data_IF_916577974747
#
_entry.id   IF_916577974747
#
_cell.length_a   1.000
_cell.length_b   1.000
_cell.length_c   1.000
_cell.angle_alpha   90.00
_cell.angle_beta   90.00
_cell.angle_gamma   90.00
#
_symmetry.space_group_name_H-M   'P 1'
#
loop_
_entity.id
_entity.type
_entity.pdbx_description
1 polymer ?
#
# COMPACT_ATOMS: atom_id res chain seq x y z
N UNK A 1 11.78 -49.36 -17.90
CA UNK A 1 11.09 -47.81 -18.24
C UNK A 1 10.11 -47.12 -16.96
N UNK A 2 10.19 -47.77 -16.04
CA UNK A 2 9.28 -47.63 -14.53
C UNK A 2 10.21 -46.89 -12.78
N UNK A 3 11.80 -47.25 -13.49
CA UNK A 3 12.13 -45.90 -12.19
C UNK A 3 12.28 -44.68 -12.19
N UNK A 4 12.32 -44.01 -13.24
CA UNK A 4 12.72 -42.57 -13.61
C UNK A 4 11.45 -41.58 -12.95
N UNK A 5 10.09 -42.61 -13.97
CA UNK A 5 8.98 -41.68 -12.86
C UNK A 5 8.51 -41.65 -12.24
N UNK A 6 8.89 -42.29 -11.14
CA UNK A 6 8.45 -42.15 -9.84
C UNK A 6 9.48 -41.43 -9.23
N UNK A 7 10.95 -41.28 -9.50
CA UNK A 7 11.58 -40.11 -8.89
C UNK A 7 11.19 -38.84 -9.40
N UNK A 8 10.66 -38.57 -10.26
CA UNK A 8 10.46 -37.01 -11.07
C UNK A 8 8.87 -37.06 -10.25
N UNK A 9 8.08 -37.59 -9.81
CA UNK A 9 6.92 -37.70 -9.30
C UNK A 9 7.16 -37.37 -8.00
N UNK A 10 7.66 -38.00 -7.31
CA UNK A 10 8.42 -37.41 -5.43
C UNK A 10 9.22 -36.31 -5.68
N UNK A 11 9.68 -36.12 -6.62
CA UNK A 11 10.55 -34.13 -6.29
C UNK A 11 9.19 -33.36 -6.76
N UNK A 12 8.39 -33.90 -7.51
CA UNK A 12 7.02 -32.61 -7.80
C UNK A 12 6.17 -32.47 -6.37
N UNK A 13 6.60 -34.04 -5.98
CA UNK A 13 5.53 -33.81 -3.93
C UNK A 13 6.26 -33.30 -3.25
N UNK A 14 7.30 -33.11 -3.29
CA UNK A 14 8.40 -32.46 -2.24
C UNK A 14 8.44 -31.28 -1.94
N UNK A 15 8.68 -30.60 -3.92
CA UNK A 15 8.60 -29.52 -3.91
C UNK A 15 7.03 -28.48 -3.68
N UNK A 16 5.96 -29.12 -3.79
CA UNK A 16 4.77 -28.65 -3.31
C UNK A 16 4.36 -28.43 -2.07
N UNK A 17 4.39 -29.47 -1.03
CA UNK A 17 4.85 -29.46 0.10
C UNK A 17 5.68 -28.15 0.71
N UNK A 18 6.75 -28.03 0.44
CA UNK A 18 7.84 -27.09 0.50
C UNK A 18 7.22 -25.62 0.03
N UNK A 19 6.19 -25.74 -0.70
CA UNK A 19 5.54 -24.11 -0.95
C UNK A 19 4.13 -24.05 -0.09
N UNK A 20 3.50 -24.79 0.69
CA UNK A 20 2.58 -24.85 1.23
C UNK A 20 3.10 -24.62 2.63
N UNK A 21 3.87 -24.73 3.01
CA UNK A 21 3.95 -23.95 4.44
C UNK A 21 4.48 -22.53 4.39
N UNK A 22 4.90 -22.25 3.20
CA UNK A 22 4.70 -20.41 3.29
C UNK A 22 3.79 -19.43 3.06
N UNK A 23 2.92 -20.33 3.21
CA UNK A 23 1.28 -19.57 3.11
C UNK A 23 0.42 -19.60 3.98
N UNK A 24 0.00 -18.67 4.76
CA UNK A 24 -0.73 -19.23 5.82
C UNK A 24 -2.29 -18.78 5.14
N UNK A 25 -3.00 -19.73 6.29
CA UNK A 25 -4.25 -20.19 5.46
C UNK A 25 -5.28 -18.86 5.80
N UNK A 26 -5.99 -18.30 4.45
CA UNK A 26 -7.01 -17.36 4.23
C UNK A 26 -7.94 -16.81 5.89
N UNK A 27 -7.81 -15.77 6.03
CA UNK A 27 -8.25 -15.00 7.04
C UNK A 27 -7.36 -15.16 8.18
N UNK A 28 -6.07 -16.00 8.43
CA UNK A 28 -5.63 -15.93 9.40
C UNK A 28 -4.84 -14.25 9.80
N UNK A 29 -4.94 -13.99 11.07
CA UNK A 29 -4.92 -12.73 11.35
C UNK A 29 -2.84 -12.14 11.59
N UNK A 30 -2.94 -11.25 11.36
CA UNK A 30 -1.92 -10.73 11.77
C UNK A 30 -1.44 -9.04 12.38
N UNK A 31 -0.28 -8.61 12.96
CA UNK A 31 -0.27 -7.31 13.87
C UNK A 31 0.81 -6.90 12.95
N UNK A 32 0.64 -5.67 12.42
CA UNK A 32 1.69 -5.05 12.10
C UNK A 32 2.08 -3.56 12.56
N UNK A 33 2.65 -3.51 13.67
CA UNK A 33 3.12 -1.89 14.49
C UNK A 33 4.14 -1.76 13.51
N UNK A 34 3.92 0.02 13.78
CA UNK A 34 5.54 0.90 13.19
C UNK A 34 5.22 2.43 14.13
N UNK A 35 6.78 2.07 14.30
CA UNK A 35 7.40 3.71 15.36
C UNK A 35 7.87 4.66 14.43
N UNK A 36 7.36 5.80 13.99
CA UNK A 36 7.91 6.61 13.30
C UNK A 36 8.68 7.42 14.26
N UNK A 37 9.98 7.79 14.01
CA UNK A 37 10.76 9.07 14.87
C UNK A 37 10.84 10.03 14.14
N UNK A 38 10.71 11.04 14.07
CA UNK A 38 11.18 12.44 13.68
C UNK A 38 11.95 12.96 14.52
N UNK A 39 13.53 13.61 14.44
CA UNK A 39 14.19 14.03 15.28
C UNK A 39 14.86 14.95 14.48
N UNK A 40 15.13 16.81 14.64
CA UNK A 40 15.53 17.42 14.39
C UNK A 40 16.19 18.61 15.38
N UNK A 41 17.63 18.56 15.40
CA UNK A 41 18.07 19.48 16.60
C UNK A 41 18.61 20.57 16.11
N UNK A 42 19.43 21.72 16.28
CA UNK A 42 20.70 21.91 15.73
C UNK A 42 20.97 23.25 16.14
N UNK A 43 22.13 24.14 15.86
CA UNK A 43 22.26 25.73 16.16
C UNK A 43 22.93 26.19 14.92
N UNK A 44 22.78 27.26 14.83
CA UNK A 44 23.45 28.48 13.49
C UNK A 44 23.40 29.51 14.36
N UNK A 45 24.40 29.83 13.53
CA UNK A 45 25.03 31.34 14.43
C UNK A 45 25.79 32.53 13.19
N UNK A 46 25.14 32.96 12.41
CA UNK A 46 26.12 34.21 12.15
C UNK A 46 26.20 35.33 13.08
N UNK A 47 27.35 36.73 12.14
CA UNK A 47 27.61 37.56 12.89
C UNK A 47 26.27 38.35 13.85
N UNK A 48 25.29 38.28 13.61
CA UNK A 48 24.35 39.16 14.39
C UNK A 48 22.86 38.25 14.50
N UNK A 49 23.03 37.10 13.90
CA UNK A 49 21.76 35.92 14.08
C UNK A 49 21.57 34.75 14.29
N UNK A 50 20.93 34.00 15.66
CA UNK A 50 21.34 32.63 16.04
C UNK A 50 19.85 32.41 16.23
N UNK A 51 19.72 31.02 15.71
CA UNK A 51 18.71 30.14 15.53
C UNK A 51 18.83 28.96 16.42
N UNK A 52 18.61 28.18 17.11
CA UNK A 52 18.63 27.28 17.84
C UNK A 52 17.27 26.38 17.83
N UNK A 53 17.26 25.13 17.52
CA UNK A 53 16.10 23.98 17.11
C UNK A 53 15.84 22.91 18.23
N UNK A 54 14.95 22.29 18.63
CA UNK A 54 14.74 20.79 18.78
C UNK A 54 13.46 20.33 18.76
N UNK A 55 13.24 19.31 17.63
CA UNK A 55 11.86 18.94 17.39
C UNK A 55 12.22 17.32 17.35
N UNK A 56 10.92 16.61 18.65
CA UNK A 56 10.60 15.44 18.11
C UNK A 56 8.61 14.77 17.90
N UNK A 57 9.21 14.39 17.04
CA UNK A 57 7.76 13.89 16.66
C UNK A 57 7.59 12.43 16.87
N UNK A 58 6.76 11.86 17.37
CA UNK A 58 6.80 10.11 17.46
C UNK A 58 5.01 10.00 17.08
N UNK A 59 5.68 8.99 16.28
CA UNK A 59 4.03 8.72 15.44
C UNK A 59 4.04 6.95 16.17
N UNK A 60 3.26 6.25 17.11
CA UNK A 60 3.14 4.62 16.91
C UNK A 60 1.50 3.87 16.48
N UNK A 61 1.95 3.53 15.38
CA UNK A 61 0.43 3.13 14.47
C UNK A 61 0.71 1.47 14.73
N UNK A 62 -0.61 0.96 14.86
CA UNK A 62 -0.54 -0.75 14.71
C UNK A 62 -1.64 -1.40 13.86
N UNK A 63 -1.84 -2.18 13.13
CA UNK A 63 -2.81 -2.18 11.92
C UNK A 63 -2.83 -4.15 12.07
N UNK A 64 -3.87 -4.21 12.36
CA UNK A 64 -4.41 -5.95 12.28
C UNK A 64 -4.94 -6.22 10.72
N UNK A 65 -4.15 -7.00 10.36
CA UNK A 65 -4.39 -7.63 8.91
C UNK A 65 -4.78 -8.81 8.91
N UNK A 66 -4.93 -9.02 7.80
CA UNK A 66 -5.88 -10.39 7.04
C UNK A 66 -5.30 -11.03 6.25
N UNK A 67 -4.70 -12.31 6.39
CA UNK A 67 -4.23 -13.11 5.00
C UNK A 67 -5.38 -13.45 4.13
N UNK A 68 -5.10 -12.80 2.68
CA UNK A 68 -5.92 -13.26 2.11
C UNK A 68 -5.49 -14.96 0.79
N UNK A 69 -6.47 -15.10 -0.13
CA UNK A 69 -5.78 -16.29 -1.07
C UNK A 69 -4.37 -15.98 -1.60
N UNK A 70 -3.73 -16.80 -1.66
CA UNK A 70 -2.59 -16.78 -2.28
C UNK A 70 -2.51 -16.80 -3.70
N UNK A 71 -2.43 -15.93 -4.51
CA UNK A 71 -2.22 -15.52 -5.82
C UNK A 71 -0.76 -15.50 -6.57
N UNK A 72 -0.93 -15.39 -7.71
CA UNK A 72 -0.16 -15.83 -8.86
C UNK A 72 1.20 -14.45 -8.84
N UNK A 73 -0.13 -13.61 -9.44
CA UNK A 73 0.72 -11.99 -9.51
C UNK A 73 1.07 -11.23 -8.41
N UNK A 74 1.87 -10.25 -8.07
CA UNK A 74 2.07 -9.78 -6.88
C UNK A 74 0.98 -8.17 -6.90
N UNK A 75 1.21 -7.73 -5.29
CA UNK A 75 0.18 -6.35 -5.71
C UNK A 75 0.85 -5.20 -5.18
N UNK A 76 1.68 -5.86 -4.22
CA UNK A 76 3.06 -4.59 -3.30
C UNK A 76 4.16 -4.88 -4.09
N UNK A 77 4.71 -6.06 -4.47
CA UNK A 77 6.00 -6.03 -4.67
C UNK A 77 5.99 -5.68 -6.40
N UNK A 78 7.24 -5.00 -7.13
CA UNK A 78 7.38 -5.24 -8.53
C UNK A 78 7.29 -6.40 -9.38
N UNK A 79 6.48 -6.22 -10.28
CA UNK A 79 6.12 -7.36 -11.15
C UNK A 79 8.11 -7.37 -11.72
N UNK A 80 8.12 -8.87 -12.27
CA UNK A 80 9.60 -8.96 -12.90
C UNK A 80 9.28 -8.67 -14.32
N UNK A 81 10.39 -8.50 -14.96
CA UNK A 81 10.29 -7.97 -16.72
C UNK A 81 9.26 -9.11 -17.03
N UNK A 82 9.94 -10.31 -17.14
CA UNK A 82 9.35 -11.62 -17.23
C UNK A 82 7.82 -11.63 -17.28
N UNK A 83 7.70 -11.46 -16.03
CA UNK A 83 5.99 -11.38 -15.22
C UNK A 83 4.95 -10.42 -16.24
N UNK A 84 5.77 -9.14 -16.63
CA UNK A 84 4.94 -8.01 -17.05
C UNK A 84 4.96 -8.51 -18.74
N UNK A 85 5.70 -8.96 -19.10
CA UNK A 85 5.84 -9.84 -20.59
C UNK A 85 4.65 -10.33 -20.79
N UNK A 86 4.67 -11.92 -19.67
CA UNK A 86 3.84 -12.83 -19.88
C UNK A 86 2.29 -11.95 -19.86
N UNK A 87 2.01 -11.27 -18.94
CA UNK A 87 0.72 -11.28 -18.66
C UNK A 87 0.41 -9.72 -19.55
N UNK A 88 1.55 -9.67 -20.41
CA UNK A 88 0.56 -8.17 -21.49
C UNK A 88 0.08 -9.37 -22.73
N UNK A 89 1.07 -10.23 -23.31
CA UNK A 89 1.00 -11.76 -23.80
C UNK A 89 -0.39 -12.06 -23.47
N UNK A 90 -0.80 -12.26 -22.37
CA UNK A 90 -1.76 -13.02 -22.18
C UNK A 90 -3.01 -11.79 -22.27
N UNK A 91 -3.10 -10.68 -21.74
CA UNK A 91 -4.34 -9.72 -22.30
C UNK A 91 -3.98 -10.01 -23.97
N UNK A 92 -3.53 -10.25 -24.54
CA UNK A 92 -3.11 -9.46 -26.20
C UNK A 92 -4.01 -11.07 -26.69
N UNK A 93 -3.48 -11.85 -26.02
CA UNK A 93 -4.46 -12.85 -26.84
C UNK A 93 -6.02 -13.08 -26.00
N UNK A 94 -6.38 -12.56 -24.63
CA UNK A 94 -7.78 -12.24 -24.11
C UNK A 94 -8.52 -11.79 -25.27
N UNK A 95 -8.07 -10.38 -25.52
CA UNK A 95 -8.25 -9.24 -26.32
C UNK A 95 -8.47 -9.77 -27.80
N UNK A 96 -7.61 -10.76 -28.70
CA UNK A 96 -7.82 -11.03 -29.88
C UNK A 96 -8.84 -12.16 -29.83
N UNK A 97 -8.98 -13.04 -28.26
CA UNK A 97 -10.18 -14.16 -28.19
C UNK A 97 -11.22 -13.15 -28.25
N UNK A 98 -11.54 -12.29 -27.49
CA UNK A 98 -13.09 -11.48 -27.61
C UNK A 98 -13.63 -10.71 -28.75
N UNK A 99 -12.45 -10.48 -29.64
CA UNK A 99 -12.54 -9.56 -31.01
C UNK A 99 -13.11 -10.57 -32.00
N UNK A 100 -12.82 -12.24 -31.96
CA UNK A 100 -13.51 -13.22 -32.76
C UNK A 100 -15.19 -13.71 -32.16
N UNK A 101 -15.22 -13.30 -30.68
CA UNK A 101 -16.05 -13.64 -30.23
C UNK A 101 -17.64 -12.68 -30.63
N UNK A 102 -17.02 -11.59 -30.89
CA UNK A 102 -17.53 -10.12 -30.87
C UNK A 102 -19.13 -10.57 -32.06
N UNK A 103 -18.74 -11.10 -33.57
CA UNK A 103 -19.72 -11.34 -34.20
C UNK A 103 -20.90 -12.24 -33.81
N UNK A 104 -20.23 -13.49 -32.91
CA UNK A 104 -21.21 -14.50 -32.20
C UNK A 104 -21.82 -13.63 -31.45
N UNK A 105 -21.63 -12.60 -30.22
CA UNK A 105 -22.05 -12.68 -29.50
C UNK A 105 -23.16 -11.48 -29.97
N UNK A 106 -22.66 -10.48 -31.32
CA UNK A 106 -23.84 -9.49 -31.59
C UNK A 106 -25.10 -9.98 -32.22
N UNK A 107 -24.84 -11.72 -32.97
CA UNK A 107 -26.26 -12.08 -33.31
C UNK A 107 -26.99 -12.77 -32.58
N UNK A 108 -26.41 -13.65 -31.43
CA UNK A 108 -27.21 -13.93 -30.27
C UNK A 108 -27.86 -12.62 -29.27
N UNK A 109 -27.13 -11.61 -29.56
CA UNK A 109 -28.17 -10.31 -29.05
C UNK A 109 -29.40 -9.71 -30.42
N UNK A 110 -29.17 -10.32 -31.32
CA UNK A 110 -29.99 -10.04 -32.14
C UNK A 110 -31.60 -10.89 -31.99
N UNK A 111 -31.05 -12.45 -31.78
CA UNK A 111 -31.68 -13.18 -31.16
C UNK A 111 -32.59 -12.96 -30.21
N UNK A 112 -32.27 -12.70 -28.97
CA UNK A 112 -32.58 -12.29 -28.16
C UNK A 112 -33.66 -11.07 -27.97
N UNK A 113 -32.76 -10.03 -28.71
CA UNK A 113 -33.62 -8.68 -28.90
C UNK A 113 -34.93 -9.34 -30.01
N UNK A 114 -34.84 -10.29 -30.91
CA UNK A 114 -36.00 -10.51 -31.43
C UNK A 114 -37.40 -11.33 -30.63
N UNK A 115 -36.44 -12.72 -29.50
CA UNK A 115 -37.71 -13.43 -28.77
C UNK A 115 -37.73 -13.13 -27.49
N UNK A 116 -37.62 -11.50 -27.15
CA UNK A 116 -37.98 -11.17 -25.41
C UNK A 116 -37.71 -12.25 -24.44
N UNK A 117 -38.49 -12.64 -23.41
CA UNK A 117 -38.67 -13.86 -23.10
C UNK A 117 -39.73 -15.30 -23.29
N UNK A 118 -39.78 -14.74 -24.58
CA UNK A 118 -40.42 -16.12 -25.47
C UNK A 118 -39.51 -17.45 -25.67
N UNK A 119 -38.88 -18.54 -24.38
CA UNK A 119 -38.12 -19.31 -24.41
C UNK A 119 -38.34 -20.26 -25.70
N UNK A 120 -39.25 -20.58 -26.21
CA UNK A 120 -39.11 -21.34 -27.24
C UNK A 120 -39.00 -20.97 -28.78
N UNK A 121 -39.12 -19.62 -28.89
CA UNK A 121 -39.12 -18.54 -30.08
C UNK A 121 -36.91 -18.38 -29.37
N UNK A 122 -36.20 -17.98 -28.95
CA UNK A 122 -35.00 -18.39 -28.81
C UNK A 122 -34.50 -19.67 -28.98
N UNK A 123 -35.40 -20.73 -28.07
CA UNK A 123 -34.45 -21.94 -28.66
C UNK A 123 -34.48 -22.26 -29.85
N UNK A 124 -35.45 -22.18 -30.74
CA UNK A 124 -35.55 -22.26 -32.18
C UNK A 124 -34.59 -21.48 -33.21
N UNK A 125 -34.69 -20.20 -32.31
CA UNK A 125 -33.44 -19.18 -33.31
C UNK A 125 -32.62 -19.68 -32.81
N UNK A 126 -32.14 -19.95 -31.71
CA UNK A 126 -30.16 -20.38 -31.48
C UNK A 126 -30.31 -21.42 -31.90
N UNK A 127 -30.76 -22.61 -32.27
CA UNK A 127 -31.06 -24.12 -32.77
C UNK A 127 -30.90 -23.61 -34.90
N UNK A 128 -31.40 -23.04 -35.25
CA UNK A 128 -31.37 -22.54 -36.64
C UNK A 128 -29.59 -22.15 -36.83
N UNK A 129 -29.73 -20.85 -36.02
CA UNK A 129 -28.18 -20.22 -35.96
C UNK A 129 -26.76 -21.99 -35.64
N UNK A 130 -27.13 -22.04 -35.15
CA UNK A 130 -26.16 -23.56 -34.93
C UNK A 130 -25.89 -24.12 -36.00
N UNK A 131 -27.05 -24.57 -36.67
CA UNK A 131 -27.48 -25.68 -37.85
C UNK A 131 -26.78 -25.24 -39.58
N UNK A 132 -26.37 -23.87 -39.45
CA UNK A 132 -25.98 -23.19 -40.83
C UNK A 132 -24.75 -23.14 -40.83
N UNK A 133 -23.82 -23.41 -42.23
CA UNK A 133 -22.60 -24.03 -42.04
C UNK A 133 -21.71 -22.53 -41.31
N UNK A 134 -22.30 -21.11 -41.92
CA UNK A 134 -21.02 -20.50 -41.65
C UNK A 134 -21.65 -20.01 -40.07
N UNK A 135 -22.56 -20.33 -39.47
CA UNK A 135 -22.96 -20.44 -37.90
C UNK A 135 -22.08 -21.26 -37.02
N UNK A 136 -22.08 -22.22 -37.82
CA UNK A 136 -21.11 -23.30 -36.95
C UNK A 136 -19.94 -22.79 -37.22
N UNK A 137 -18.94 -22.12 -38.17
CA UNK A 137 -18.12 -22.25 -38.11
C UNK A 137 -17.78 -20.69 -37.34
N UNK A 138 -18.57 -20.00 -37.31
CA UNK A 138 -18.58 -18.73 -35.89
C UNK A 138 -18.20 -19.34 -34.81
N UNK A 139 -19.89 -20.40 -34.47
CA UNK A 139 -20.12 -21.10 -32.69
C UNK A 139 -18.53 -21.99 -32.69
N UNK A 140 -17.30 -22.51 -33.82
CA UNK A 140 -16.21 -23.37 -33.69
C UNK A 140 -14.98 -22.06 -33.51
N UNK A 141 -15.18 -21.07 -33.59
CA UNK A 141 -13.95 -20.01 -33.29
C UNK A 141 -14.27 -19.36 -32.21
N UNK A 142 -15.73 -19.14 -32.33
CA UNK A 142 -16.09 -18.74 -30.71
C UNK A 142 -15.72 -19.79 -29.23
N UNK A 143 -15.69 -20.82 -29.31
CA UNK A 143 -15.63 -22.10 -28.38
C UNK A 143 -13.97 -22.02 -28.36
N UNK A 144 -13.51 -21.93 -29.43
CA UNK A 144 -12.06 -21.93 -29.44
C UNK A 144 -11.05 -20.89 -28.72
N UNK A 145 -11.82 -19.46 -28.91
CA UNK A 145 -11.73 -18.33 -28.45
C UNK A 145 -12.09 -18.00 -26.57
N UNK A 146 -12.71 -18.81 -26.70
CA UNK A 146 -13.31 -19.19 -24.86
C UNK A 146 -12.36 -19.88 -24.47
N UNK A 147 -12.06 -21.05 -24.77
CA UNK A 147 -10.51 -22.19 -24.60
C UNK A 147 -9.37 -21.08 -24.16
N UNK A 148 -9.05 -20.26 -25.38
CA UNK A 148 -8.04 -19.33 -25.14
C UNK A 148 -8.43 -18.34 -24.25
N UNK A 149 -9.37 -17.80 -23.63
CA UNK A 149 -9.87 -17.05 -22.65
C UNK A 149 -9.39 -17.69 -21.41
N UNK A 150 -10.12 -18.47 -21.22
CA UNK A 150 -9.80 -19.62 -20.02
C UNK A 150 -8.45 -19.99 -19.97
N UNK A 151 -7.48 -20.57 -20.99
CA UNK A 151 -5.89 -20.48 -20.76
C UNK A 151 -5.41 -19.18 -20.43
N UNK A 152 -5.69 -18.36 -21.19
CA UNK A 152 -4.84 -16.92 -20.92
C UNK A 152 -5.15 -16.39 -19.63
N UNK A 153 -6.46 -16.98 -18.76
CA UNK A 153 -6.82 -16.13 -17.23
C UNK A 153 -6.42 -17.28 -16.28
N UNK A 154 -5.69 -18.33 -16.48
CA UNK A 154 -4.85 -19.34 -15.88
C UNK A 154 -3.42 -18.29 -15.47
N UNK A 155 -3.56 -18.04 -14.42
CA UNK A 155 -2.09 -16.75 -13.87
C UNK A 155 -0.87 -17.69 -13.62
N UNK A 156 -1.12 -19.24 -13.25
CA UNK A 156 -0.55 -20.18 -13.28
C UNK A 156 -0.53 -20.41 -11.48
N UNK A 157 0.98 -20.98 -10.82
CA UNK A 157 1.05 -21.57 -9.46
C UNK A 157 1.10 -20.33 -8.29
N UNK A 158 -0.01 -20.23 -7.34
CA UNK A 158 0.38 -19.05 -6.33
C UNK A 158 1.88 -18.97 -5.76
N UNK A 159 2.28 -17.81 -6.14
CA UNK A 159 3.67 -17.50 -5.51
C UNK A 159 3.59 -16.06 -4.61
N UNK A 160 2.71 -15.35 -4.29
CA UNK A 160 2.55 -14.38 -3.23
C UNK A 160 1.45 -14.51 -2.61
N UNK A 161 1.47 -13.71 -1.39
CA UNK A 161 0.11 -14.13 -0.38
C UNK A 161 0.38 -12.42 0.08
N UNK A 162 -0.83 -12.38 -0.24
CA UNK A 162 -1.36 -10.57 0.08
C UNK A 162 -2.04 -10.49 1.87
N UNK A 163 -1.71 -9.55 2.60
CA UNK A 163 -2.43 -9.48 3.72
C UNK A 163 -2.60 -8.12 4.23
N UNK A 164 -4.14 -7.61 4.20
CA UNK A 164 -4.82 -6.36 3.83
C UNK A 164 -4.71 -6.15 5.35
N UNK A 165 -5.39 -4.48 5.56
CA UNK A 165 -5.28 -4.00 6.92
C UNK A 165 -7.33 -4.22 7.15
N UNK A 166 -7.09 -4.83 8.53
CA UNK A 166 -8.45 -4.69 8.31
C UNK A 166 -9.06 -3.28 9.91
N UNK A 167 -8.00 -2.97 10.35
CA UNK A 167 -8.14 -1.94 11.32
C UNK A 167 -6.81 -1.49 11.30
N UNK A 168 -6.74 -0.07 12.15
CA UNK A 168 -5.87 1.01 12.18
C UNK A 168 -6.04 1.81 13.31
N UNK A 169 -5.35 2.01 13.79
CA UNK A 169 -5.26 2.83 15.23
C UNK A 169 -4.01 2.83 15.70
N UNK A 170 -3.71 4.02 16.46
CA UNK A 170 -2.79 4.84 17.75
C UNK A 170 -2.40 5.89 17.93
N UNK A 171 -0.68 6.21 18.29
CA UNK A 171 -0.83 7.51 19.60
C UNK A 171 0.24 8.11 18.58
N UNK A 172 0.44 9.60 18.82
CA UNK A 172 1.43 10.47 18.82
C UNK A 172 1.87 11.67 20.32
N UNK A 173 2.67 11.37 19.57
CA UNK A 173 3.00 13.05 20.69
C UNK A 173 4.07 13.81 20.12
N UNK A 174 4.12 15.20 20.14
CA UNK A 174 5.16 15.80 19.69
C UNK A 174 5.87 17.20 20.42
N UNK A 175 6.81 17.74 20.39
CA UNK A 175 7.56 18.08 21.08
C UNK A 175 8.72 18.71 20.28
N UNK A 176 8.04 20.41 20.16
CA UNK A 176 9.07 21.26 19.48
C UNK A 176 9.21 22.44 20.50
N UNK A 177 10.59 23.09 19.94
CA UNK A 177 10.89 24.37 20.72
C UNK A 177 11.89 25.33 19.88
N UNK A 178 11.59 26.04 19.69
CA UNK A 178 12.80 27.00 18.60
C UNK A 178 13.19 28.04 19.38
N UNK A 179 14.65 28.78 19.44
CA UNK A 179 14.97 30.52 19.93
C UNK A 179 15.47 30.42 18.84
N UNK A 180 14.97 31.53 18.17
CA UNK A 180 15.37 32.60 17.19
C UNK A 180 15.96 33.95 17.57
N UNK A 181 17.04 34.32 17.18
CA UNK A 181 17.44 36.12 17.49
C UNK A 181 18.02 36.42 16.37
N UNK A 182 17.08 37.37 15.88
CA UNK A 182 17.79 38.14 14.53
C UNK A 182 18.22 40.02 14.51
N UNK A 183 18.63 40.06 14.31
CA UNK A 183 19.39 41.98 14.45
C UNK A 183 18.33 42.49 13.34
N UNK A 184 17.68 43.23 13.92
CA UNK A 184 16.49 44.54 13.53
C UNK A 184 16.19 45.39 14.11
N UNK A 185 16.67 46.44 13.43
CA UNK A 185 16.58 47.69 14.81
C UNK A 185 14.80 48.21 14.98
N UNK A 186 14.02 47.61 13.91
CA UNK A 186 12.74 46.98 14.80
C UNK A 186 12.21 46.86 15.84
N UNK A 187 13.35 46.21 16.61
CA UNK A 187 13.30 45.58 17.54
C UNK A 187 13.65 46.57 19.09
N UNK A 188 13.63 47.90 18.50
CA UNK A 188 13.86 48.75 19.70
C UNK A 188 15.40 48.96 20.24
N UNK A 189 15.44 49.25 21.21
CA UNK A 189 17.22 49.61 21.93
C UNK A 189 17.55 48.20 21.79
N UNK A 190 16.96 47.34 22.17
CA UNK A 190 18.35 46.02 21.74
C UNK A 190 18.57 45.91 20.76
N UNK A 191 18.14 46.29 19.55
CA UNK A 191 18.47 46.12 18.07
C UNK A 191 18.36 44.80 17.75
N UNK A 192 17.81 43.58 18.52
CA UNK A 192 18.19 42.21 18.04
C UNK A 192 16.12 41.51 18.36
N UNK A 193 15.39 40.96 17.45
CA UNK A 193 14.26 40.33 17.78
C UNK A 193 14.45 39.46 18.57
N UNK A 194 13.71 38.49 19.85
CA UNK A 194 13.96 37.59 19.72
C UNK A 194 12.78 37.04 19.77
N UNK A 195 12.65 35.51 19.16
CA UNK A 195 11.20 34.69 18.92
C UNK A 195 11.48 33.33 19.34
N UNK A 196 10.86 32.87 20.41
CA UNK A 196 10.91 31.74 21.55
C UNK A 196 9.69 30.97 20.94
N UNK A 197 9.36 29.52 20.27
CA UNK A 197 8.67 28.89 19.39
C UNK A 197 8.42 27.33 20.59
N UNK A 198 7.63 27.12 21.03
CA UNK A 198 7.01 25.89 21.60
C UNK A 198 5.68 25.00 21.49
N UNK A 199 5.85 23.93 20.71
CA UNK A 199 4.64 23.42 20.28
C UNK A 199 4.75 21.82 20.98
N UNK A 200 3.70 21.87 21.38
CA UNK A 200 3.53 20.55 22.31
C UNK A 200 1.96 19.96 21.49
N UNK A 201 1.94 18.70 21.51
CA UNK A 201 0.53 17.48 21.24
C UNK A 201 0.75 16.19 21.28
N UNK A 202 -0.26 15.69 21.73
CA UNK A 202 -0.54 14.11 21.94
C UNK A 202 -1.83 13.58 22.08
N UNK A 203 -1.77 12.84 21.90
CA UNK A 203 -3.26 11.61 22.09
C UNK A 203 -3.22 10.70 20.80
N UNK A 204 -4.75 10.40 20.50
CA UNK A 204 -4.88 9.36 19.98
C UNK A 204 -4.84 9.74 18.19
N UNK A 205 -4.34 8.86 17.73
CA UNK A 205 -3.72 9.59 15.69
C UNK A 205 -5.21 9.89 15.53
N UNK A 206 -5.71 11.19 14.72
CA UNK A 206 -7.05 11.28 14.08
C UNK A 206 -7.77 10.97 13.15
N UNK A 207 -8.61 10.72 13.42
CA UNK A 207 -9.15 10.44 12.34
C UNK A 207 -10.04 11.34 10.69
N UNK A 208 -9.84 10.71 9.63
CA UNK A 208 -10.23 12.01 8.78
C UNK A 208 -11.72 12.51 9.21
N UNK A 209 -11.95 13.70 8.79
CA UNK A 209 -12.46 14.46 8.96
C UNK A 209 -14.56 13.81 8.45
N UNK A 210 -15.38 13.48 9.26
CA UNK A 210 -16.48 12.96 8.57
C UNK A 210 -16.37 11.16 9.27
N UNK A 211 -15.07 10.96 9.30
CA UNK A 211 -15.35 9.36 9.42
C UNK A 211 -15.48 9.13 10.45
N UNK A 212 -16.27 7.91 10.41
CA UNK A 212 -16.58 7.07 11.26
C UNK A 212 -15.96 6.05 11.77
N UNK A 213 -15.36 5.86 13.09
CA UNK A 213 -14.40 4.28 13.31
C UNK A 213 -15.99 3.23 13.66
N UNK A 214 -15.25 2.77 12.41
CA UNK A 214 -16.16 1.17 13.31
C UNK A 214 -15.67 0.76 14.28
N UNK A 215 -16.49 -0.62 14.90
CA UNK A 215 -15.75 -1.41 15.69
C UNK A 215 -14.29 -2.14 15.31
N UNK A 216 -13.16 -1.38 15.95
CA UNK A 216 -12.30 -1.81 15.62
C UNK A 216 -11.29 -0.92 15.04
N UNK A 217 -11.83 0.32 14.55
CA UNK A 217 -10.74 1.02 14.46
C UNK A 217 -11.26 1.42 11.97
N UNK A 218 -10.59 2.51 11.52
CA UNK A 218 -10.86 2.62 10.24
C UNK A 218 -9.94 1.09 9.83
N UNK A 219 -10.69 1.35 8.41
CA UNK A 219 -10.14 0.40 7.22
C UNK A 219 -8.46 0.95 6.95
N UNK A 220 -7.55 0.60 7.20
CA UNK A 220 -5.78 1.34 6.70
C UNK A 220 -5.72 0.51 5.37
N UNK A 221 -4.97 1.17 5.17
CA UNK A 221 -4.26 0.83 3.61
C UNK A 221 -3.34 0.03 4.00
N UNK A 222 -2.54 -0.08 4.82
CA UNK A 222 -1.50 -1.27 5.44
C UNK A 222 -1.57 -2.61 4.53
N UNK A 223 -0.54 -3.32 4.10
CA UNK A 223 -0.58 -4.02 3.52
C UNK A 223 0.67 -4.39 3.62
N UNK A 224 0.39 -6.25 3.89
CA UNK A 224 1.99 -6.94 3.40
C UNK A 224 2.03 -8.01 2.98
N UNK A 225 2.96 -8.56 1.49
CA UNK A 225 3.17 -9.37 0.98
C UNK A 225 3.95 -9.86 0.88
N UNK A 226 4.11 -11.69 0.83
CA UNK A 226 5.28 -12.48 0.70
C UNK A 226 4.91 -12.92 -0.45
N UNK A 227 6.11 -12.91 -1.22
CA UNK A 227 6.81 -13.99 -1.85
C UNK A 227 7.70 -15.09 -1.27
N UNK A 228 6.48 -16.18 -1.84
CA UNK A 228 7.55 -17.27 -1.22
C UNK A 228 8.65 -17.61 -2.45
N UNK A 229 8.55 -17.23 -3.23
CA UNK A 229 9.48 -18.12 -4.26
C UNK A 229 10.70 -17.31 -4.31
N UNK A 230 10.63 -15.78 -4.13
CA UNK A 230 11.79 -15.18 -3.82
C UNK A 230 12.00 -14.90 -2.40
N UNK A 231 11.54 -15.32 -1.49
CA UNK A 231 11.74 -15.80 0.03
C UNK A 231 11.77 -14.19 0.48
N UNK A 232 10.82 -13.31 -0.20
CA UNK A 232 10.69 -11.50 0.27
C UNK A 232 9.67 -11.44 0.97
N UNK A 233 9.56 -9.99 1.58
CA UNK A 233 8.51 -9.87 2.57
C UNK A 233 8.23 -8.11 1.52
N UNK A 234 7.00 -7.51 1.22
CA UNK A 234 7.18 -6.04 0.76
C UNK A 234 6.14 -6.00 1.87
N UNK A 235 6.19 -4.26 2.46
CA UNK A 235 5.29 -3.67 3.24
C UNK A 235 4.80 -2.67 2.75
N UNK A 236 3.87 -2.19 2.91
CA UNK A 236 3.06 -0.79 2.86
C UNK A 236 2.59 -0.64 4.57
N UNK A 237 4.08 0.49 4.91
CA UNK A 237 3.51 1.10 6.19
C UNK A 237 2.51 1.30 6.24
N UNK A 238 1.70 1.55 7.67
CA UNK A 238 0.38 2.36 8.38
C UNK A 238 0.84 3.69 8.44
N UNK A 239 0.61 4.72 7.45
CA UNK A 239 0.84 6.04 7.89
C UNK A 239 -0.54 6.72 8.66
N UNK A 240 -0.62 8.17 9.30
CA UNK A 240 -1.73 8.62 10.04
C UNK A 240 -2.69 9.88 9.07
N UNK A 241 -3.47 8.85 8.67
CA UNK A 241 -4.74 9.10 7.71
C UNK A 241 -5.13 10.95 7.43
N UNK A 242 -4.59 11.69 8.61
CA UNK A 242 -4.89 12.71 8.87
C UNK A 242 -3.55 13.43 9.54
N UNK A 243 -3.68 14.83 9.29
CA UNK A 243 -2.40 15.36 9.87
C UNK A 243 -2.08 15.81 11.16
N UNK A 244 -1.65 15.67 12.27
CA UNK A 244 -1.76 15.21 13.66
C UNK A 244 -1.53 16.83 14.62
N UNK A 245 -2.11 17.46 15.07
CA UNK A 245 -2.91 18.49 15.32
C UNK A 245 -2.19 19.13 16.96
N UNK A 246 -1.47 19.66 16.98
CA UNK A 246 -0.47 20.35 18.18
C UNK A 246 -1.13 22.09 18.41
N UNK A 247 -0.57 22.50 19.81
CA UNK A 247 -0.73 23.48 19.96
C UNK A 247 0.70 24.64 20.33
N UNK A 248 0.89 25.73 19.53
CA UNK A 248 2.11 25.69 19.13
C UNK A 248 2.30 27.70 19.94
N UNK A 249 2.96 27.85 21.10
CA UNK A 249 2.74 29.36 21.68
C UNK A 249 4.23 29.65 21.34
N UNK A 250 3.89 30.97 20.33
CA UNK A 250 5.00 32.39 20.01
C UNK A 250 4.69 33.31 21.20
N UNK A 251 6.35 33.85 21.82
CA UNK A 251 6.36 34.52 22.17
C UNK A 251 7.34 35.72 21.40
N UNK A 252 7.36 36.72 21.22
CA UNK A 252 8.14 37.56 20.34
C UNK A 252 8.23 39.27 20.71
N UNK A 253 8.85 39.82 20.87
CA UNK A 253 9.16 40.90 20.65
C UNK A 253 9.55 41.76 19.59
N UNK A 254 9.44 40.98 17.98
CA UNK A 254 9.55 41.24 16.53
C UNK A 254 8.20 41.72 16.21
N UNK A 255 8.18 43.35 15.98
CA UNK A 255 6.83 43.76 15.31
C UNK A 255 6.23 43.05 14.48
N UNK A 256 6.82 42.46 14.00
CA UNK A 256 6.69 41.78 12.13
C UNK A 256 6.00 40.26 12.60
N UNK A 257 6.11 40.38 14.01
CA UNK A 257 5.46 38.99 14.34
C UNK A 257 4.62 38.69 15.26
N UNK A 258 3.37 38.17 15.33
CA UNK A 258 2.38 37.92 16.06
C UNK A 258 2.81 37.00 17.20
N UNK A 259 3.13 37.56 18.43
CA UNK A 259 2.80 36.51 19.19
C UNK A 259 1.38 35.60 19.97
N UNK A 260 1.53 34.50 20.75
CA UNK A 260 0.03 33.99 20.76
C UNK A 260 -0.07 32.51 20.95
N UNK A 261 -0.63 32.15 20.83
CA UNK A 261 -1.29 30.59 21.09
C UNK A 261 -2.34 30.32 20.10
N UNK A 262 -1.50 29.08 19.35
CA UNK A 262 -2.64 28.45 18.10
C UNK A 262 -2.57 27.29 18.18
N UNK A 263 -3.83 26.47 17.20
CA UNK A 263 -3.46 25.31 16.77
C UNK A 263 -3.02 25.32 15.37
N UNK A 264 -1.96 23.94 15.45
CA UNK A 264 -1.55 23.78 14.07
C UNK A 264 -1.86 22.45 13.73
N UNK A 265 -0.86 21.87 12.36
CA UNK A 265 -1.22 20.54 11.84
C UNK A 265 -0.04 20.15 11.33
N UNK A 266 0.42 19.00 11.68
CA UNK A 266 1.66 18.26 11.19
C UNK A 266 1.51 17.15 10.58
N UNK A 267 2.48 16.95 9.52
CA UNK A 267 2.24 15.50 9.02
C UNK A 267 3.71 14.53 9.84
N UNK A 268 3.67 13.37 9.91
CA UNK A 268 4.50 12.39 10.85
C UNK A 268 4.39 11.25 10.43
N UNK A 269 4.93 10.69 9.14
CA UNK A 269 5.96 10.86 8.89
C UNK A 269 5.83 12.39 7.87
N UNK A 270 6.88 12.73 7.43
CA UNK A 270 6.85 14.53 7.07
C UNK A 270 6.95 13.98 5.36
N UNK A 271 7.42 12.95 4.85
CA UNK A 271 7.12 12.58 3.32
C UNK A 271 6.84 11.61 3.14
N UNK A 272 6.24 10.99 2.09
CA UNK A 272 5.61 9.66 1.50
C UNK A 272 6.49 8.74 1.53
N UNK A 273 6.40 7.18 1.64
CA UNK A 273 7.25 6.02 2.27
C UNK A 273 7.11 5.59 1.11
N UNK A 274 7.97 4.79 0.78
CA UNK A 274 7.83 3.77 -0.25
C UNK A 274 8.04 2.23 0.69
N UNK A 275 7.45 1.61 -0.76
CA UNK A 275 6.93 0.10 0.07
C UNK A 275 8.26 -0.30 0.75
N UNK A 276 8.23 -0.76 2.29
CA UNK A 276 9.31 -1.68 2.35
C UNK A 276 10.11 -2.98 1.77
N UNK A 277 11.13 -3.29 2.00
CA UNK A 277 11.13 -4.58 1.14
C UNK A 277 12.59 -5.19 1.66
N UNK A 278 11.86 -6.38 2.51
CA UNK A 278 13.15 -7.43 3.31
C UNK A 278 12.97 -8.95 2.76
N UNK A 279 14.37 -9.51 3.05
CA UNK A 279 14.08 -10.93 2.65
C UNK A 279 13.58 -11.51 3.80
N UNK A 280 12.96 -12.10 4.00
CA UNK A 280 12.01 -13.08 5.11
C UNK A 280 13.12 -13.76 6.18
N UNK A 281 13.02 -13.79 6.96
CA UNK A 281 13.86 -14.59 8.45
C UNK A 281 13.34 -15.34 8.95
N UNK A 282 11.87 -15.61 9.07
CA UNK A 282 10.83 -16.13 9.87
C UNK A 282 9.84 -17.08 9.21
N UNK A 283 10.03 -17.39 7.86
CA UNK A 283 8.88 -17.77 7.16
C UNK A 283 7.47 -16.73 6.86
N UNK A 284 7.60 -15.33 7.17
CA UNK A 284 6.73 -14.70 6.47
C UNK A 284 5.92 -14.04 8.22
N UNK A 285 6.28 -14.65 9.55
CA UNK A 285 5.00 -15.25 10.81
C UNK A 285 5.57 -14.00 11.72
N UNK A 286 6.91 -14.08 11.66
CA UNK A 286 7.73 -12.97 12.47
C UNK A 286 8.57 -12.16 12.30
N UNK A 287 8.32 -10.86 11.38
CA UNK A 287 9.37 -10.05 10.81
C UNK A 287 9.57 -8.65 11.28
N UNK A 288 10.71 -7.53 11.72
CA UNK A 288 10.68 -6.96 11.87
C UNK A 288 11.91 -5.72 10.97
N UNK A 289 12.02 -4.75 11.39
CA UNK A 289 13.07 -3.83 10.83
C UNK A 289 13.50 -2.27 11.32
N UNK A 290 14.15 -1.44 10.92
CA UNK A 290 14.77 -0.52 11.40
C UNK A 290 15.49 0.63 9.81
N UNK A 291 14.91 1.34 9.85
CA UNK A 291 15.31 2.80 8.67
C UNK A 291 15.65 3.99 9.01
N UNK A 292 16.46 4.21 8.69
CA UNK A 292 16.87 6.06 8.96
C UNK A 292 16.95 6.50 7.73
N UNK A 293 15.82 7.23 7.49
CA UNK A 293 15.89 8.33 6.63
C UNK A 293 16.25 9.85 6.79
N UNK A 294 17.47 10.80 6.08
CA UNK A 294 17.66 12.03 6.48
C UNK A 294 16.58 12.99 5.55
N UNK A 295 15.96 13.64 6.18
CA UNK A 295 15.06 14.51 5.43
C UNK A 295 15.55 16.07 5.49
N UNK A 296 15.95 16.41 4.62
CA UNK A 296 15.96 17.97 4.22
C UNK A 296 14.90 18.98 4.62
N UNK A 297 15.48 20.03 5.34
CA UNK A 297 14.51 20.92 6.24
C UNK A 297 14.57 22.51 5.24
N UNK A 298 13.54 22.90 5.44
CA UNK A 298 13.21 24.16 4.84
C UNK A 298 14.35 25.23 6.21
N UNK A 299 15.36 25.85 5.37
CA UNK A 299 15.85 26.69 5.85
C UNK A 299 17.07 26.11 6.92
N UNK A 300 17.48 25.13 6.91
CA UNK A 300 18.76 24.27 7.24
C UNK A 300 18.27 23.46 7.83
N UNK A 301 17.09 23.07 8.83
CA UNK A 301 16.58 22.34 10.10
C UNK A 301 16.18 21.61 9.83
N UNK A 302 17.28 20.24 8.59
CA UNK A 302 16.84 18.89 8.50
C UNK A 302 16.82 18.33 9.60
N UNK A 303 16.49 16.70 9.75
CA UNK A 303 16.14 15.87 10.74
C UNK A 303 16.28 14.45 10.30
N UNK A 304 16.34 13.45 11.20
CA UNK A 304 16.09 12.54 10.89
C UNK A 304 15.21 11.60 11.34
N UNK A 305 14.47 10.48 10.17
CA UNK A 305 13.70 10.01 10.58
C UNK A 305 13.80 8.60 10.61
N UNK A 306 13.13 8.30 11.95
CA UNK A 306 13.80 6.52 11.80
C UNK A 306 12.43 5.66 12.06
N UNK A 307 12.20 4.54 11.20
CA UNK A 307 11.16 4.00 10.84
C UNK A 307 11.71 2.38 11.86
N UNK A 308 10.76 1.77 12.56
CA UNK A 308 11.08 0.81 13.19
C UNK A 308 9.47 0.01 13.18
N UNK A 309 9.45 -1.45 12.10
CA UNK A 309 8.19 -1.88 12.50
C UNK A 309 8.71 -3.12 12.69
N UNK A 310 7.26 -4.10 13.21
CA UNK A 310 7.61 -5.46 13.30
C UNK A 310 5.76 -5.83 12.59
N UNK A 311 5.71 -7.26 12.08
CA UNK A 311 5.11 -7.91 11.60
C UNK A 311 4.90 -9.36 12.59
N UNK A 312 3.97 -9.67 13.15
CA UNK A 312 3.11 -10.44 14.04
C UNK A 312 2.10 -11.64 13.49
N UNK A 313 2.34 -12.76 13.10
CA UNK A 313 1.22 -13.40 12.39
C UNK A 313 0.69 -14.42 14.00
N UNK A 314 -0.51 -14.34 14.30
CA UNK A 314 -1.64 -14.71 15.11
C UNK A 314 -1.75 -16.14 14.62
#
# INVERSE_FOLDING_TARGET
>A
MTRTALLAAALAALTAHARADAFAAKGTKATLTVEYVYASNGKTQDQNDSRQWNVNRTVKLSADLIAQTPQPLPTVHEMEAGQKADLKNKQEKVQSAQEKMAPVQADIQKIMAKCGEDEACLEREIQKYGMSNSDSAKMNTARSADKDIAVASNQGPARYQLWTAASQKGTYSIEESRHEVLADPACGASLHCTTDENGKGGGEVPLPPGAKAPAGGLPGFSMAEIDAGGKTLALVLPVPLSPLPYTKTIKTNSPDRKGGTFQELVRCPPKDLKPVRVALKGGGRDESGTEEIKIAGAGGDGGTLTIRWKLTAK
#
